data_IF_875558537288
#
_entry.id   IF_875558537288
#
_cell.length_a   1.000
_cell.length_b   1.000
_cell.length_c   1.000
_cell.angle_alpha   90.00
_cell.angle_beta   90.00
_cell.angle_gamma   90.00
#
_symmetry.space_group_name_H-M   'P 1'
#
loop_
_entity.id
_entity.type
_entity.pdbx_description
1 polymer ?
#
# COMPACT_ATOMS: atom_id res chain seq x y z
N UNK A 1 -7.19 -17.24 -1.55
CA UNK A 1 -6.78 -17.34 -3.01
C UNK A 1 -6.80 -16.92 -4.06
N UNK A 2 -8.36 -16.91 -4.83
CA UNK A 2 -8.66 -16.49 -6.11
C UNK A 2 -8.12 -15.08 -6.16
N UNK A 3 -8.64 -14.58 -5.39
CA UNK A 3 -8.29 -12.83 -5.52
C UNK A 3 -6.99 -12.92 -5.65
N UNK A 4 -6.05 -13.27 -4.83
CA UNK A 4 -4.25 -13.67 -4.43
C UNK A 4 -4.17 -14.33 -6.03
N UNK A 5 -4.44 -14.86 -6.73
CA UNK A 5 -4.53 -15.32 -8.10
C UNK A 5 -4.37 -14.21 -8.95
N UNK A 6 -5.84 -13.33 -8.60
CA UNK A 6 -5.64 -12.40 -9.94
C UNK A 6 -5.08 -11.63 -9.45
N UNK A 7 -4.90 -10.94 -8.32
CA UNK A 7 -3.51 -9.88 -8.28
C UNK A 7 -2.22 -9.99 -9.11
N UNK A 8 -2.01 -11.34 -9.37
CA UNK A 8 -0.38 -11.80 -9.82
C UNK A 8 -0.51 -11.71 -10.87
N UNK A 9 -1.84 -12.21 -11.88
CA UNK A 9 -2.05 -12.19 -12.84
C UNK A 9 -2.75 -10.75 -13.70
N UNK A 10 -3.18 -10.15 -13.15
CA UNK A 10 -2.93 -8.69 -12.92
C UNK A 10 -1.51 -7.76 -13.46
N UNK A 11 -1.08 -8.08 -12.59
CA UNK A 11 0.67 -6.97 -12.70
C UNK A 11 1.50 -8.23 -13.58
N UNK A 12 1.20 -9.42 -13.91
CA UNK A 12 1.97 -10.06 -14.88
C UNK A 12 1.51 -9.31 -16.34
N UNK A 13 -0.03 -9.23 -16.05
CA UNK A 13 -0.43 -9.19 -17.75
C UNK A 13 0.10 -7.39 -17.79
N UNK A 14 -0.26 -5.95 -16.60
CA UNK A 14 0.12 -5.19 -17.06
C UNK A 14 1.60 -4.99 -17.20
N UNK A 15 2.68 -6.04 -16.36
CA UNK A 15 4.44 -5.67 -16.97
C UNK A 15 4.79 -6.06 -18.27
N UNK A 16 3.71 -7.45 -18.40
CA UNK A 16 3.73 -7.93 -19.76
C UNK A 16 3.47 -7.02 -20.95
N UNK A 17 2.35 -6.53 -20.52
CA UNK A 17 1.70 -5.68 -22.12
C UNK A 17 2.44 -4.53 -22.21
N UNK A 18 3.19 -4.20 -21.18
CA UNK A 18 3.60 -2.71 -21.15
C UNK A 18 4.91 -3.04 -21.87
N UNK A 19 5.98 -4.40 -21.36
CA UNK A 19 7.36 -4.56 -22.18
C UNK A 19 7.32 -5.00 -23.20
N UNK A 20 6.11 -5.50 -23.90
CA UNK A 20 5.70 -5.81 -25.65
C UNK A 20 5.49 -4.30 -26.32
N UNK A 21 4.73 -3.72 -25.57
CA UNK A 21 4.29 -2.24 -26.63
C UNK A 21 5.90 -1.50 -26.23
N UNK A 22 6.50 -1.66 -25.45
CA UNK A 22 8.10 -0.73 -25.56
C UNK A 22 8.83 -1.16 -26.83
N UNK A 23 8.48 -2.67 -27.38
CA UNK A 23 9.55 -3.07 -28.51
C UNK A 23 8.36 -2.67 -29.57
N UNK A 24 7.30 -2.09 -29.78
CA UNK A 24 6.66 -2.51 -30.99
C UNK A 24 6.30 -1.13 -31.35
N UNK A 25 5.46 -0.21 -30.59
CA UNK A 25 5.18 1.25 -31.07
C UNK A 25 5.74 2.24 -29.95
N UNK A 26 5.97 3.29 -29.81
CA UNK A 26 6.40 4.31 -29.45
C UNK A 26 5.17 5.36 -28.58
N UNK A 27 5.13 5.36 -26.96
CA UNK A 27 3.65 5.63 -26.48
C UNK A 27 3.02 7.24 -27.55
N UNK A 28 4.38 8.23 -26.79
CA UNK A 28 3.82 9.31 -27.41
C UNK A 28 4.77 9.45 -29.12
N UNK A 29 4.39 9.91 -30.15
CA UNK A 29 4.96 10.05 -31.35
C UNK A 29 6.20 11.35 -31.50
N UNK A 30 6.05 12.37 -30.42
CA UNK A 30 6.87 13.14 -30.23
C UNK A 30 8.42 12.66 -29.49
N UNK A 31 8.06 11.55 -29.08
CA UNK A 31 9.48 11.32 -28.27
C UNK A 31 10.06 10.23 -29.12
N UNK A 32 10.36 9.89 -30.24
CA UNK A 32 10.75 8.75 -30.54
C UNK A 32 12.14 8.66 -30.99
N UNK A 33 12.50 7.06 -29.79
CA UNK A 33 13.81 6.79 -30.02
C UNK A 33 13.71 6.53 -31.83
N UNK A 34 14.80 6.05 -32.38
CA UNK A 34 14.27 6.29 -33.73
C UNK A 34 14.90 3.63 -33.65
N UNK A 35 14.75 3.37 -32.56
CA UNK A 35 15.23 1.97 -32.48
C UNK A 35 14.23 1.47 -30.86
N UNK A 36 13.66 0.54 -31.07
CA UNK A 36 13.44 -0.11 -30.03
C UNK A 36 14.66 -0.64 -28.76
N UNK A 37 14.60 0.03 -27.39
CA UNK A 37 13.13 -0.21 -26.52
C UNK A 37 12.43 1.44 -27.18
N UNK A 38 11.50 1.47 -27.13
CA UNK A 38 10.62 3.19 -26.61
C UNK A 38 10.50 3.49 -25.60
N UNK A 39 11.54 4.16 -25.40
CA UNK A 39 11.52 4.95 -23.63
C UNK A 39 11.18 6.32 -23.66
N UNK A 40 10.27 6.84 -22.62
CA UNK A 40 10.35 8.04 -22.70
C UNK A 40 11.26 9.01 -21.90
N UNK A 41 11.90 10.01 -22.17
CA UNK A 41 13.01 10.63 -21.67
C UNK A 41 12.21 11.27 -20.56
N UNK A 42 13.50 10.78 -19.49
CA UNK A 42 13.31 10.81 -18.29
C UNK A 42 14.42 11.48 -17.72
N UNK A 43 14.31 12.57 -16.22
CA UNK A 43 15.55 12.61 -15.62
C UNK A 43 15.85 11.66 -14.63
N UNK A 44 17.22 11.24 -15.04
CA UNK A 44 17.40 10.18 -13.83
C UNK A 44 17.78 10.49 -12.92
N UNK A 45 17.48 11.56 -12.33
CA UNK A 45 17.45 12.15 -10.68
C UNK A 45 16.60 13.19 -10.56
N UNK A 46 15.46 12.97 -9.69
CA UNK A 46 14.41 14.15 -9.46
C UNK A 46 13.89 14.19 -8.27
N UNK A 47 13.94 14.99 -7.39
CA UNK A 47 13.49 14.76 -5.80
C UNK A 47 12.16 15.47 -5.81
N UNK A 48 11.53 16.15 -6.99
CA UNK A 48 10.41 17.11 -6.91
C UNK A 48 8.90 16.19 -6.34
N UNK A 49 8.77 14.78 -6.85
CA UNK A 49 8.17 13.81 -6.09
C UNK A 49 8.92 12.99 -4.94
N UNK A 50 9.40 13.37 -4.11
CA UNK A 50 10.12 12.63 -3.15
C UNK A 50 8.57 12.44 -2.14
N UNK A 51 8.33 13.57 -1.66
CA UNK A 51 7.10 13.57 -0.70
C UNK A 51 6.25 12.55 -0.94
N UNK A 52 5.97 12.63 -1.98
CA UNK A 52 4.37 11.85 -2.72
C UNK A 52 4.90 10.27 -2.91
N UNK A 53 6.13 10.54 -3.54
CA UNK A 53 6.46 8.86 -3.55
C UNK A 53 6.76 8.19 -2.11
N UNK A 54 7.01 8.77 -0.96
CA UNK A 54 7.45 8.14 0.03
C UNK A 54 5.72 8.01 1.14
N UNK A 55 5.23 8.89 1.00
CA UNK A 55 3.94 8.68 1.77
C UNK A 55 3.14 7.42 1.32
N UNK A 56 3.05 8.21 -0.43
CA UNK A 56 2.44 6.54 -0.97
C UNK A 56 3.02 5.36 -1.11
N UNK A 57 4.25 5.38 -0.83
CA UNK A 57 4.85 4.02 -0.57
C UNK A 57 4.49 3.31 0.87
N UNK A 58 4.59 4.45 1.97
CA UNK A 58 4.14 4.13 3.13
C UNK A 58 2.83 3.37 3.52
N UNK A 59 2.21 4.14 2.57
CA UNK A 59 0.27 3.56 2.18
C UNK A 59 0.45 2.31 1.41
N UNK A 60 1.21 2.03 0.39
CA UNK A 60 1.03 0.98 -0.40
C UNK A 60 1.39 -0.27 1.07
N UNK A 61 2.86 0.07 2.01
CA UNK A 61 3.07 -1.09 3.07
C UNK A 61 2.17 -1.22 3.91
N UNK A 62 0.64 -0.66 4.40
CA UNK A 62 0.02 -0.77 5.72
C UNK A 62 -0.48 -1.77 5.77
N UNK A 63 0.01 -3.16 6.18
CA UNK A 63 -0.23 -4.31 6.83
C UNK A 63 -0.66 -4.31 8.27
N UNK A 64 0.01 -3.67 9.06
CA UNK A 64 0.30 -3.85 10.53
C UNK A 64 -0.57 -4.01 11.38
N UNK A 65 -1.93 -3.45 10.91
CA UNK A 65 -3.27 -3.17 11.43
C UNK A 65 -3.68 -4.63 11.38
N UNK A 66 -3.80 -5.20 10.69
CA UNK A 66 -3.97 -7.11 10.14
C UNK A 66 -3.09 -8.00 10.90
N UNK A 67 -1.46 -7.72 11.12
CA UNK A 67 -0.17 -8.87 11.65
C UNK A 67 -0.65 -9.21 12.95
N UNK A 68 -1.34 -8.42 13.62
CA UNK A 68 -1.81 -9.26 14.95
C UNK A 68 -2.35 -10.61 14.81
N UNK A 69 -3.86 -10.51 14.00
CA UNK A 69 -4.83 -11.24 13.47
C UNK A 69 -4.17 -12.26 12.71
N UNK A 70 -3.46 -11.69 11.58
CA UNK A 70 -2.92 -12.90 10.81
C UNK A 70 -1.15 -13.99 11.90
N UNK A 71 -0.78 -13.58 12.74
CA UNK A 71 0.03 -13.87 13.50
C UNK A 71 -0.95 -15.18 14.31
N UNK A 72 -1.73 -14.40 14.96
CA UNK A 72 -2.67 -15.06 15.89
C UNK A 72 -3.48 -16.35 15.26
N UNK A 73 -3.48 -16.62 13.59
CA UNK A 73 -4.02 -17.44 13.51
C UNK A 73 -3.13 -18.58 12.49
N UNK A 74 -1.72 -17.84 12.86
CA UNK A 74 -0.57 -18.91 12.37
C UNK A 74 -0.57 -20.53 13.18
N UNK A 75 -0.12 -21.31 12.54
CA UNK A 75 0.09 -22.94 13.42
C UNK A 75 1.66 -22.39 13.77
N UNK A 76 2.82 -22.01 13.11
CA UNK A 76 4.22 -21.83 13.81
C UNK A 76 4.40 -20.30 14.06
N UNK A 77 4.34 -19.50 14.63
CA UNK A 77 4.65 -18.40 15.15
C UNK A 77 6.13 -18.01 15.11
N UNK A 78 6.33 -18.85 14.86
CA UNK A 78 8.53 -18.78 15.04
C UNK A 78 8.59 -18.37 13.59
N UNK A 79 7.72 -18.61 12.47
CA UNK A 79 7.99 -18.29 11.06
C UNK A 79 7.85 -17.41 10.94
N UNK A 80 6.98 -16.07 11.54
CA UNK A 80 6.59 -14.62 11.59
C UNK A 80 7.30 -14.09 11.06
N UNK A 81 8.04 -13.78 11.47
CA UNK A 81 9.37 -12.55 10.80
C UNK A 81 9.54 -13.04 9.92
N UNK A 82 9.88 -14.15 9.58
CA UNK A 82 10.42 -14.25 7.63
C UNK A 82 9.96 -14.38 7.47
N UNK A 83 8.61 -14.76 7.12
CA UNK A 83 7.15 -14.56 6.09
C UNK A 83 6.94 -13.12 6.10
N UNK A 84 6.83 -12.14 6.95
CA UNK A 84 6.65 -11.22 7.31
C UNK A 84 7.43 -10.12 6.29
N UNK A 85 9.12 -10.74 6.25
CA UNK A 85 9.76 -10.39 5.59
C UNK A 85 9.76 -10.29 3.81
N UNK A 86 9.74 -11.65 4.20
CA UNK A 86 9.56 -12.64 2.76
C UNK A 86 8.59 -11.25 1.89
N UNK A 87 7.45 -11.42 2.63
CA UNK A 87 6.43 -10.62 2.17
C UNK A 87 6.75 -9.49 2.08
N UNK A 88 7.29 -8.58 2.04
CA UNK A 88 7.78 -7.27 2.26
C UNK A 88 9.19 -6.97 1.18
N UNK A 89 9.57 -7.92 1.33
CA UNK A 89 11.13 -8.10 -0.39
C UNK A 89 10.14 -8.49 -1.33
N UNK A 90 8.86 -9.27 -1.17
CA UNK A 90 8.29 -9.57 -2.98
C UNK A 90 7.13 -8.15 -3.22
N UNK A 91 6.71 -7.62 -2.62
CA UNK A 91 6.03 -6.06 -2.49
C UNK A 91 6.76 -5.18 -2.98
N UNK A 92 7.75 -5.24 -2.73
CA UNK A 92 9.42 -4.33 -2.99
C UNK A 92 9.60 -3.93 -4.46
N UNK A 93 10.19 -5.41 -4.61
CA UNK A 93 10.05 -6.02 -6.27
C UNK A 93 9.17 -5.95 -7.06
N UNK A 94 8.39 -6.57 -6.54
CA UNK A 94 6.99 -6.37 -7.50
C UNK A 94 6.47 -4.56 -7.64
N UNK A 95 6.23 -3.72 -6.87
CA UNK A 95 6.26 -2.26 -7.24
C UNK A 95 7.66 -1.62 -7.95
N UNK A 96 8.46 -1.76 -7.68
CA UNK A 96 9.72 -1.39 -8.05
C UNK A 96 9.56 -1.81 -9.62
N UNK A 97 9.64 -2.95 -9.96
CA UNK A 97 9.53 -3.52 -11.56
C UNK A 97 8.08 -2.87 -12.23
N UNK A 98 7.13 -2.74 -11.58
CA UNK A 98 6.05 -2.34 -11.96
C UNK A 98 6.07 -0.87 -12.17
N UNK A 99 6.55 -0.04 -11.25
CA UNK A 99 6.87 1.65 -11.48
C UNK A 99 7.28 1.75 -12.30
N UNK A 100 8.83 0.82 -12.34
CA UNK A 100 9.84 1.43 -13.27
C UNK A 100 9.32 0.78 -14.89
N UNK A 101 8.59 -0.34 -15.22
CA UNK A 101 8.63 -0.67 -16.53
C UNK A 101 7.37 0.53 -16.85
N UNK A 102 5.89 1.00 -16.38
CA UNK A 102 5.22 1.56 -16.72
C UNK A 102 5.76 3.26 -16.62
N UNK A 103 6.28 3.79 -15.74
CA UNK A 103 7.42 4.96 -15.47
C UNK A 103 7.91 5.29 -17.00
N UNK A 104 8.66 4.15 -17.57
CA UNK A 104 9.51 3.86 -18.86
C UNK A 104 8.73 4.41 -20.16
N UNK A 105 7.69 3.68 -20.13
CA UNK A 105 6.54 3.63 -21.21
C UNK A 105 5.67 5.09 -21.27
N UNK A 106 5.12 5.16 -20.06
CA UNK A 106 3.74 6.04 -19.99
C UNK A 106 4.47 7.68 -20.03
N UNK A 107 5.44 7.67 -19.23
CA UNK A 107 6.09 8.89 -18.69
C UNK A 107 5.28 9.54 -17.82
N UNK A 108 4.72 10.86 -18.36
CA UNK A 108 4.61 12.26 -17.79
C UNK A 108 2.90 12.13 -18.16
N UNK A 109 2.43 11.24 -19.21
CA UNK A 109 0.91 11.00 -19.14
C UNK A 109 0.16 9.60 -18.58
N UNK A 110 0.99 8.99 -17.47
CA UNK A 110 0.46 8.17 -16.50
C UNK A 110 -0.61 8.51 -15.69
N UNK A 111 -1.71 7.45 -16.14
CA UNK A 111 -2.85 7.75 -14.63
C UNK A 111 -2.08 7.32 -13.40
N UNK A 112 -2.72 8.49 -12.16
CA UNK A 112 -2.46 8.23 -10.86
C UNK A 112 -2.87 6.89 -10.63
N UNK A 113 -4.43 6.36 -10.79
CA UNK A 113 -4.10 4.96 -11.18
C UNK A 113 -4.13 3.82 -12.52
N UNK A 114 -2.66 3.35 -11.98
CA UNK A 114 -2.16 2.62 -13.00
C UNK A 114 -3.28 1.77 -14.01
N UNK A 115 -3.94 1.10 -13.57
CA UNK A 115 -4.69 0.37 -14.03
C UNK A 115 -5.39 0.69 -15.41
N UNK A 116 -5.67 2.31 -15.04
CA UNK A 116 -6.72 3.14 -15.89
C UNK A 116 -5.96 3.21 -17.76
N UNK A 117 -4.57 3.23 -17.47
CA UNK A 117 -3.79 3.19 -18.77
C UNK A 117 -3.84 2.19 -19.91
N UNK A 118 -4.75 0.92 -19.34
CA UNK A 118 -5.46 -0.16 -19.71
C UNK A 118 -7.08 0.17 -20.73
N UNK A 119 -7.57 1.08 -20.42
CA UNK A 119 -8.86 1.09 -20.62
C UNK A 119 -9.30 1.24 -22.07
N UNK A 120 -8.36 1.86 -23.01
CA UNK A 120 -8.21 1.68 -24.46
C UNK A 120 -7.12 0.96 -25.09
N UNK A 121 -7.38 -0.22 -24.16
CA UNK A 121 -5.47 -1.39 -24.93
C UNK A 121 -6.63 -1.94 -25.88
N UNK A 122 -5.24 -2.04 -27.17
CA UNK A 122 -6.15 -2.40 -28.36
C UNK A 122 -4.95 -3.87 -28.91
N UNK A 123 -4.10 -3.60 -28.15
CA UNK A 123 -3.04 -5.26 -27.86
C UNK A 123 -2.07 -4.91 -29.11
N UNK A 124 -1.46 -3.32 -29.00
CA UNK A 124 -0.48 -2.70 -29.84
C UNK A 124 -0.61 -2.74 -31.34
N UNK A 125 -2.00 -2.47 -31.99
CA UNK A 125 -2.76 -2.88 -33.49
C UNK A 125 -2.98 -1.30 -33.76
N UNK A 126 -2.90 -1.04 -34.76
CA UNK A 126 -2.89 0.30 -35.62
C UNK A 126 -4.57 0.48 -35.46
N UNK A 127 -4.54 2.03 -35.16
CA UNK A 127 -5.79 2.82 -35.01
C UNK A 127 -6.33 2.21 -36.10
N UNK A 128 -7.84 1.77 -36.32
CA UNK A 128 -8.95 1.61 -37.01
C UNK A 128 -9.36 0.07 -37.69
N UNK A 129 -8.42 -0.76 -36.99
CA UNK A 129 -8.33 -2.16 -36.73
C UNK A 129 -8.68 -2.76 -35.80
N UNK A 130 -10.07 -3.67 -36.49
CA UNK A 130 -11.05 -4.03 -35.16
C UNK A 130 -9.90 -5.14 -34.13
N UNK A 131 -10.12 -4.16 -32.63
CA UNK A 131 -9.63 -5.23 -31.33
C UNK A 131 -9.68 -6.43 -31.27
N UNK A 132 -9.01 -7.40 -31.56
CA UNK A 132 -9.22 -8.39 -30.93
C UNK A 132 -9.74 -9.02 -29.64
N UNK A 133 -10.29 -9.86 -29.57
CA UNK A 133 -11.27 -10.24 -28.07
C UNK A 133 -10.00 -10.49 -27.26
N UNK A 134 -8.83 -11.27 -27.35
CA UNK A 134 -8.15 -11.51 -25.85
C UNK A 134 -7.20 -9.74 -25.92
N UNK A 135 -7.23 -8.86 -26.35
CA UNK A 135 -6.83 -7.90 -25.79
C UNK A 135 -7.67 -7.19 -24.69
N UNK A 136 -9.00 -7.34 -25.81
CA UNK A 136 -10.39 -7.13 -24.63
C UNK A 136 -10.29 -7.45 -23.43
N UNK A 137 -9.95 -8.90 -23.38
CA UNK A 137 -10.13 -9.74 -22.00
C UNK A 137 -8.82 -9.57 -21.05
N UNK A 138 -7.53 -8.73 -21.49
CA UNK A 138 -6.85 -8.30 -20.73
C UNK A 138 -6.88 -6.74 -20.16
N UNK A 139 -7.80 -6.46 -21.02
CA UNK A 139 -7.87 -4.52 -20.64
C UNK A 139 -9.29 -5.02 -19.44
N UNK A 140 -10.14 -5.67 -19.73
CA UNK A 140 -11.21 -5.97 -18.52
C UNK A 140 -10.56 -6.55 -17.39
N UNK A 141 -9.64 -7.69 -17.67
CA UNK A 141 -8.90 -8.11 -16.60
C UNK A 141 -8.31 -7.61 -15.56
N UNK A 142 -7.08 -6.39 -15.93
CA UNK A 142 -6.22 -5.52 -15.24
C UNK A 142 -7.37 -4.19 -14.78
N UNK A 143 -8.28 -3.49 -15.66
CA UNK A 143 -8.71 -2.49 -15.14
C UNK A 143 -10.21 -2.85 -13.98
N UNK A 144 -10.59 -4.42 -14.35
CA UNK A 144 -11.70 -4.46 -13.03
C UNK A 144 -11.35 -5.06 -11.89
N UNK A 145 -10.12 -5.35 -11.83
CA UNK A 145 -9.66 -6.36 -10.93
C UNK A 145 -9.51 -5.35 -9.38
N UNK A 146 -8.68 -3.80 -9.68
CA UNK A 146 -8.93 -2.85 -8.50
C UNK A 146 -10.43 -3.03 -7.49
N UNK A 147 -11.08 -3.00 -8.49
CA UNK A 147 -12.87 -2.86 -8.49
C UNK A 147 -13.42 -4.69 -7.73
N UNK A 148 -13.24 -5.90 -8.15
CA UNK A 148 -13.34 -6.65 -7.41
C UNK A 148 -12.67 -6.86 -6.13
N UNK A 149 -11.34 -6.27 -6.06
CA UNK A 149 -10.63 -6.86 -5.09
C UNK A 149 -11.02 -5.65 -3.68
N UNK A 150 -11.73 -4.43 -4.05
CA UNK A 150 -11.82 -3.65 -3.15
C UNK A 150 -13.59 -4.32 -2.62
N UNK A 151 -13.95 -4.29 -3.57
CA UNK A 151 -15.59 -5.41 -2.92
C UNK A 151 -15.41 -5.95 -1.97
N UNK A 152 -14.36 -7.05 -2.16
CA UNK A 152 -14.01 -7.84 -1.09
C UNK A 152 -13.66 -7.63 0.02
N UNK A 153 -12.80 -6.61 0.18
CA UNK A 153 -11.83 -5.79 1.20
C UNK A 153 -12.84 -4.90 1.90
N UNK A 154 -13.66 -4.04 1.43
CA UNK A 154 -14.63 -3.16 1.91
C UNK A 154 -15.63 -3.51 3.27
N UNK A 155 -16.41 -4.16 2.92
CA UNK A 155 -17.22 -5.15 3.92
C UNK A 155 -16.23 -5.74 5.04
N UNK A 156 -15.00 -5.96 5.03
CA UNK A 156 -14.71 -6.62 5.93
C UNK A 156 -13.75 -5.53 6.93
N UNK A 157 -12.95 -4.10 6.13
CA UNK A 157 -12.41 -3.04 6.65
C UNK A 157 -13.87 -2.63 7.88
N UNK A 158 -14.98 -2.56 6.83
CA UNK A 158 -16.29 -2.04 7.68
C UNK A 158 -16.53 -2.69 8.83
N UNK A 159 -16.78 -3.92 9.01
CA UNK A 159 -16.71 -4.83 10.44
C UNK A 159 -15.81 -4.44 11.50
N UNK A 160 -14.57 -4.52 10.76
CA UNK A 160 -13.25 -4.49 11.84
C UNK A 160 -13.67 -3.33 12.49
N UNK A 161 -13.46 -1.68 11.52
CA UNK A 161 -13.79 -0.36 12.42
C UNK A 161 -15.15 -0.70 13.19
N UNK A 162 -16.21 -0.95 12.94
CA UNK A 162 -17.49 -0.66 13.45
C UNK A 162 -17.03 -1.57 14.62
N UNK A 163 -16.50 -2.67 14.57
CA UNK A 163 -15.76 -3.66 16.24
C UNK A 163 -15.56 -2.58 17.02
N UNK A 164 -13.83 -1.94 16.30
CA UNK A 164 -13.22 -1.11 17.22
C UNK A 164 -13.74 0.07 17.44
N UNK A 165 -15.02 0.72 16.92
CA UNK A 165 -15.68 1.70 17.60
C UNK A 165 -16.64 1.31 18.98
N UNK A 166 -17.25 0.14 18.38
CA UNK A 166 -18.28 -0.72 19.67
C UNK A 166 -16.99 -0.81 20.84
N UNK A 167 -15.57 -1.22 20.67
CA UNK A 167 -15.18 -1.42 22.18
C UNK A 167 -14.26 -0.10 22.71
N UNK A 168 -13.96 0.95 21.87
CA UNK A 168 -13.85 2.41 22.25
C UNK A 168 -15.30 2.85 23.24
N UNK A 169 -16.48 2.82 22.84
CA UNK A 169 -17.66 3.15 23.98
C UNK A 169 -18.19 2.14 24.85
N UNK A 170 -18.05 1.25 24.66
CA UNK A 170 -18.35 -0.13 25.06
C UNK A 170 -17.52 -0.64 26.21
N UNK A 171 -16.29 -0.59 25.57
CA UNK A 171 -15.25 -1.30 26.24
C UNK A 171 -15.02 -3.23 25.41
N UNK A 172 -14.07 -3.52 25.72
CA UNK A 172 -13.81 -4.81 24.57
C UNK A 172 -15.13 -6.06 25.36
N UNK A 173 -14.95 -6.35 26.40
CA UNK A 173 -15.91 -7.55 27.06
C UNK A 173 -16.94 -7.39 27.07
N UNK A 174 -17.85 -6.64 26.71
CA UNK A 174 -19.08 -6.20 26.71
C UNK A 174 -20.11 -7.13 26.18
N UNK A 175 -20.92 -7.81 26.55
CA UNK A 175 -21.75 -8.25 25.58
C UNK A 175 -23.13 -7.46 24.86
N UNK A 176 -23.16 -7.06 23.90
CA UNK A 176 -23.48 -6.00 23.33
C UNK A 176 -24.81 -6.68 22.23
N UNK A 177 -26.24 -6.16 22.18
CA UNK A 177 -27.10 -6.79 21.10
C UNK A 177 -26.63 -6.59 19.58
N UNK A 178 -26.93 -7.59 18.67
CA UNK A 178 -27.10 -7.68 17.13
C UNK A 178 -27.06 -6.54 16.90
N UNK A 179 -28.16 -5.52 16.76
CA UNK A 179 -28.54 -4.10 17.05
C UNK A 179 -27.92 -3.23 17.22
N UNK A 180 -26.78 -2.95 18.34
CA UNK A 180 -26.07 -2.35 18.28
C UNK A 180 -24.91 -2.15 17.73
N UNK A 181 -24.46 -3.76 17.66
CA UNK A 181 -23.19 -4.14 16.83
C UNK A 181 -23.35 -3.16 14.88
N UNK A 182 -24.38 -3.64 14.92
CA UNK A 182 -24.80 -3.50 13.33
C UNK A 182 -24.90 -1.70 13.24
N UNK A 183 -25.23 -1.08 13.96
CA UNK A 183 -25.60 0.32 13.73
C UNK A 183 -24.10 0.81 14.05
N UNK A 184 -23.20 0.35 15.44
CA UNK A 184 -21.64 0.57 14.53
C UNK A 184 -21.39 0.11 13.32
N UNK A 185 -21.35 -0.92 12.65
CA UNK A 185 -21.21 -1.28 11.20
C UNK A 185 -21.49 -0.18 9.92
N UNK A 186 -22.91 0.18 10.44
CA UNK A 186 -23.38 1.23 9.59
C UNK A 186 -22.46 2.56 9.60
N UNK A 187 -22.19 3.23 10.72
CA UNK A 187 -21.97 3.94 11.43
C UNK A 187 -20.09 4.38 10.57
N UNK A 188 -19.61 3.19 10.86
CA UNK A 188 -17.91 2.99 10.11
C UNK A 188 -17.92 3.21 8.50
N UNK A 189 -19.47 2.01 7.45
CA UNK A 189 -19.55 1.97 6.62
C UNK A 189 -19.54 3.46 5.42
N UNK A 190 -20.58 3.73 6.32
CA UNK A 190 -21.63 5.12 5.25
C UNK A 190 -20.66 6.34 4.79
N UNK A 191 -19.84 6.74 6.27
CA UNK A 191 -18.86 7.76 5.95
C UNK A 191 -18.11 7.99 4.81
N UNK A 192 -16.94 6.78 4.42
CA UNK A 192 -16.61 6.37 3.34
C UNK A 192 -17.38 6.38 2.38
N UNK A 193 -18.25 5.95 2.21
CA UNK A 193 -19.36 5.70 0.85
C UNK A 193 -19.24 6.79 0.30
N UNK A 194 -19.92 8.40 1.24
CA UNK A 194 -20.23 9.61 1.23
C UNK A 194 -18.93 10.38 0.61
N UNK A 195 -17.73 10.07 1.51
CA UNK A 195 -16.37 10.76 0.74
C UNK A 195 -16.02 10.43 -0.49
N UNK A 196 -16.42 8.90 -0.47
CA UNK A 196 -15.73 8.72 -2.14
C UNK A 196 -16.97 9.46 -3.11
N UNK A 197 -17.78 9.79 -2.96
CA UNK A 197 -18.57 10.91 -3.64
C UNK A 197 -18.19 11.96 -4.04
N UNK A 198 -17.80 12.51 -2.61
CA UNK A 198 -17.20 14.23 -2.59
C UNK A 198 -16.10 13.79 -3.08
N UNK A 199 -14.96 12.88 -2.58
CA UNK A 199 -13.04 13.63 -2.73
C UNK A 199 -12.84 11.87 -3.92
N UNK A 200 -12.73 12.96 -5.09
CA UNK A 200 -12.04 12.07 -6.72
C UNK A 200 -10.77 12.10 -6.55
N UNK A 201 -10.18 12.97 -6.37
CA UNK A 201 -8.32 12.88 -6.25
C UNK A 201 -8.01 11.43 -5.86
N UNK A 202 -7.65 10.78 -5.81
CA UNK A 202 -7.17 9.71 -5.19
C UNK A 202 -5.56 10.02 -4.68
N UNK A 203 -4.88 10.68 -5.41
CA UNK A 203 -3.53 11.21 -5.31
C UNK A 203 -3.70 12.04 -3.84
N UNK A 204 -4.20 13.12 -4.00
CA UNK A 204 -4.29 13.76 -2.35
C UNK A 204 -4.84 12.57 -0.94
N UNK A 205 -5.50 12.05 -1.73
CA UNK A 205 -6.22 10.62 -0.66
C UNK A 205 -5.64 9.63 -0.38
N UNK A 206 -4.58 9.39 -0.97
CA UNK A 206 -3.41 8.51 -1.20
C UNK A 206 -2.29 8.98 0.00
N UNK A 207 -2.08 10.33 -0.05
CA UNK A 207 -0.87 10.77 0.51
C UNK A 207 -1.46 11.68 1.94
N UNK A 208 -2.61 11.56 1.96
CA UNK A 208 -3.00 12.12 3.68
C UNK A 208 -3.47 10.66 4.21
N UNK A 209 -3.58 9.45 3.98
CA UNK A 209 -3.64 8.42 4.59
C UNK A 209 -2.10 7.76 4.68
N UNK A 210 -1.44 8.13 3.47
CA UNK A 210 0.23 7.56 4.09
C UNK A 210 0.61 8.81 5.36
N UNK A 211 0.18 9.86 5.88
CA UNK A 211 0.31 10.23 6.98
C UNK A 211 0.27 10.01 7.81
N UNK A 212 -1.19 9.32 8.27
CA UNK A 212 -1.64 8.25 8.92
C UNK A 212 -0.55 7.05 9.19
N UNK A 213 -0.20 6.55 7.91
CA UNK A 213 0.66 5.55 8.18
C UNK A 213 2.02 5.52 9.41
N UNK A 214 2.26 6.48 9.09
CA UNK A 214 3.57 6.94 10.41
C UNK A 214 3.40 6.79 11.59
N UNK A 215 1.73 7.25 11.80
CA UNK A 215 1.30 6.62 13.65
C UNK A 215 1.82 5.32 13.50
N UNK A 216 1.16 4.45 12.40
CA UNK A 216 1.34 2.82 12.71
C UNK A 216 2.37 1.94 12.59
N UNK A 217 3.12 2.52 11.69
CA UNK A 217 4.48 1.68 11.18
C UNK A 217 5.65 2.06 11.58
N UNK A 218 5.78 3.56 12.20
CA UNK A 218 6.84 4.35 12.74
C UNK A 218 6.71 4.55 14.43
N UNK A 219 5.79 5.11 15.06
CA UNK A 219 5.79 6.00 15.76
C UNK A 219 4.96 4.73 16.81
N UNK A 220 3.87 3.67 16.69
CA UNK A 220 3.02 2.63 16.63
C UNK A 220 4.11 1.51 17.37
N UNK A 221 4.71 0.82 16.83
CA UNK A 221 5.67 -0.02 16.99
C UNK A 221 6.67 0.16 18.18
N UNK A 222 7.27 1.48 17.51
CA UNK A 222 8.61 2.14 18.63
C UNK A 222 7.78 2.32 20.23
N UNK A 223 7.00 2.57 20.56
CA UNK A 223 6.09 3.43 21.80
C UNK A 223 5.69 1.92 22.29
N UNK A 224 5.95 0.69 21.68
CA UNK A 224 5.04 -0.44 22.15
C UNK A 224 6.70 -1.11 22.69
N UNK A 225 7.58 -1.24 21.67
CA UNK A 225 8.66 -1.69 22.42
C UNK A 225 9.77 -1.10 23.24
N UNK A 226 9.38 0.64 23.53
CA UNK A 226 9.89 1.07 24.13
C UNK A 226 9.02 1.39 26.06
N UNK A 227 7.85 1.10 25.84
CA UNK A 227 6.53 0.64 26.99
C UNK A 227 6.89 -0.82 27.27
N UNK A 228 6.63 -1.66 26.51
CA UNK A 228 6.97 -3.17 26.74
C UNK A 228 8.16 -3.15 27.53
N UNK A 229 9.05 -2.53 27.39
CA UNK A 229 10.77 -2.83 27.91
C UNK A 229 10.72 -2.07 29.42
N UNK A 230 10.48 -0.64 29.36
CA UNK A 230 10.60 -0.25 30.39
C UNK A 230 9.57 -0.80 31.29
N UNK A 231 7.94 -1.68 30.87
CA UNK A 231 7.19 -2.58 32.02
C UNK A 231 7.96 -3.92 32.60
N UNK A 232 9.06 -4.31 31.55
CA UNK A 232 9.71 -5.79 32.10
C UNK A 232 10.88 -5.14 32.97
N UNK A 233 11.47 -4.16 32.78
CA UNK A 233 12.66 -3.87 33.58
C UNK A 233 12.07 -3.36 35.22
N UNK A 234 10.39 -2.70 34.91
CA UNK A 234 10.21 -2.12 36.64
C UNK A 234 9.66 -4.09 37.10
N UNK A 235 9.18 -5.07 36.65
CA UNK A 235 8.90 -5.86 36.57
C UNK A 235 9.62 -7.03 37.52
N UNK A 236 10.44 -7.25 36.28
CA UNK A 236 12.14 -8.17 36.62
C UNK A 236 13.44 -7.65 36.92
N UNK A 237 13.37 -6.22 37.09
CA UNK A 237 14.46 -5.53 37.44
C UNK A 237 15.62 -5.34 36.21
N UNK A 238 16.93 -5.23 36.64
CA UNK A 238 17.77 -4.84 34.85
C UNK A 238 19.09 -6.20 35.24
N UNK A 239 18.65 -7.02 33.67
CA UNK A 239 19.30 -7.97 33.24
C UNK A 239 18.90 -8.78 32.62
N UNK A 240 19.65 -9.76 32.15
CA UNK A 240 19.54 -10.54 30.78
C UNK A 240 18.48 -11.63 31.24
N UNK A 241 17.42 -12.01 32.16
CA UNK A 241 16.06 -11.99 32.31
C UNK A 241 15.09 -11.36 31.94
N UNK A 242 15.00 -9.96 31.48
CA UNK A 242 14.32 -9.07 30.93
C UNK A 242 14.14 -9.24 29.18
N UNK A 243 15.13 -9.78 28.85
CA UNK A 243 15.23 -10.04 27.37
C UNK A 243 14.31 -10.86 26.87
N UNK A 244 13.42 -10.16 25.87
CA UNK A 244 12.66 -11.15 25.62
C UNK A 244 12.75 -12.19 23.83
N UNK A 245 12.67 -13.12 23.42
CA UNK A 245 12.72 -13.90 22.11
C UNK A 245 13.12 -12.41 21.16
N UNK A 246 12.34 -11.47 20.91
CA UNK A 246 12.10 -10.66 20.03
C UNK A 246 13.40 -9.31 20.17
N UNK A 247 14.02 -9.36 21.38
CA UNK A 247 15.46 -8.60 21.49
C UNK A 247 16.40 -9.08 20.82
N UNK A 248 16.40 -7.80 20.00
CA UNK A 248 17.74 -7.99 19.02
C UNK A 248 18.38 -6.73 18.94
N UNK A 249 19.72 -6.47 17.78
CA UNK A 249 20.20 -5.05 17.78
C UNK A 249 19.70 -3.92 17.48
N UNK A 250 18.37 -4.36 16.90
CA UNK A 250 17.22 -3.38 16.29
C UNK A 250 16.27 -3.28 17.10
N UNK A 251 15.75 -3.35 18.17
CA UNK A 251 14.95 -3.41 19.29
C UNK A 251 16.15 -2.40 20.66
N UNK A 252 17.37 -1.82 20.38
CA UNK A 252 17.80 -1.53 21.32
C UNK A 252 17.91 0.37 21.46
N UNK A 253 17.48 0.26 22.53
CA UNK A 253 16.70 2.14 22.73
C UNK A 253 17.32 3.06 21.97
N UNK A 254 18.76 2.89 21.23
CA UNK A 254 19.26 4.14 20.79
C UNK A 254 18.97 4.20 19.47
N UNK A 255 18.94 2.47 19.03
CA UNK A 255 18.74 2.53 17.82
C UNK A 255 16.61 2.73 17.37
N UNK A 256 16.01 2.60 18.37
CA UNK A 256 14.57 2.80 18.26
C UNK A 256 14.37 4.25 18.36
N UNK A 257 15.05 4.99 19.49
CA UNK A 257 15.03 6.55 19.33
C UNK A 257 15.72 6.70 17.95
N UNK A 258 16.68 6.83 17.54
CA UNK A 258 17.13 7.30 16.31
C UNK A 258 16.41 7.18 15.10
N UNK A 259 15.73 5.98 15.36
CA UNK A 259 14.57 5.54 14.17
C UNK A 259 13.40 6.62 13.99
N UNK A 260 12.93 6.90 15.34
CA UNK A 260 11.62 7.68 16.10
C UNK A 260 12.10 8.81 15.36
N UNK A 261 13.73 9.19 15.54
CA UNK A 261 14.45 10.86 14.86
C UNK A 261 13.91 10.67 13.68
N UNK A 262 14.66 10.12 12.89
CA UNK A 262 14.14 9.55 11.34
C UNK A 262 13.10 10.11 10.67
N UNK A 263 11.43 9.26 11.62
CA UNK A 263 10.93 8.93 11.59
C UNK A 263 10.30 10.66 11.32
N UNK A 264 10.18 10.78 12.49
CA UNK A 264 9.50 12.74 12.66
C UNK A 264 10.24 13.33 11.63
N UNK A 265 11.84 13.31 10.94
CA UNK A 265 11.89 14.43 10.38
C UNK A 265 11.40 14.21 8.49
N UNK A 266 11.20 12.91 8.49
CA UNK A 266 10.44 12.42 7.21
C UNK A 266 8.89 12.91 7.67
N UNK A 267 8.12 12.74 8.47
CA UNK A 267 7.20 13.22 8.43
C UNK A 267 7.15 14.54 8.70
N UNK A 268 7.57 15.43 9.14
CA UNK A 268 7.63 17.11 9.12
C UNK A 268 7.77 17.33 7.40
N UNK A 269 9.15 16.77 6.75
CA UNK A 269 8.68 16.72 5.28
C UNK A 269 8.03 16.21 4.53
N UNK A 270 7.08 15.56 4.81
CA UNK A 270 5.94 14.69 4.27
C UNK A 270 4.99 15.90 4.29
N UNK A 271 4.64 16.18 5.31
CA UNK A 271 3.55 17.57 5.80
C UNK A 271 4.13 18.77 5.05
N UNK A 272 5.09 18.92 5.16
CA UNK A 272 5.76 20.68 4.38
C UNK A 272 5.34 20.57 2.97
N UNK A 273 5.55 19.09 2.01
CA UNK A 273 5.50 18.97 1.09
C UNK A 273 4.21 19.03 0.34
N UNK A 274 3.81 18.66 1.34
CA UNK A 274 1.85 18.12 1.40
C UNK A 274 1.03 19.41 1.00
N UNK A 275 1.18 20.29 2.56
CA UNK A 275 0.21 21.84 2.56
C UNK A 275 1.26 22.84 2.18
N UNK A 276 2.72 22.95 2.04
CA UNK A 276 3.14 24.10 1.55
C UNK A 276 3.92 24.26 1.01
N UNK A 277 4.24 23.59 0.17
CA UNK A 277 5.01 23.20 -1.61
C UNK A 277 4.34 23.01 -3.08
N UNK A 278 3.07 22.79 -2.60
CA UNK A 278 1.61 22.95 -3.20
C UNK A 278 1.83 24.06 -3.88
#
# INVERSE_FOLDING_TARGET
>A
IALTLLRFLAVFIMVGTVLVAMFQEPYDPAYTTATPPYIQPQDMFNMKGFGQIFSVSLFAYLCHHSAPGLIKSMGDKQKANSIFASAFVTIAVIYIVLGAVCSLYFGTEMNPIATLNWIDYTGERPDGTPCPWWARVLSYTVVLFPCCDLLSVFPLNGVTLGNNLTSIVYGPDTKLTSRTVKKWRIIATVPPLICSYLIRDITTLTEICGLFGFVLVFFGPAALVIMSRNKCEKIWGKGPGVLTRFDGPLTENRVVFGFVGVAVACFVASVYFLFIAV
#
